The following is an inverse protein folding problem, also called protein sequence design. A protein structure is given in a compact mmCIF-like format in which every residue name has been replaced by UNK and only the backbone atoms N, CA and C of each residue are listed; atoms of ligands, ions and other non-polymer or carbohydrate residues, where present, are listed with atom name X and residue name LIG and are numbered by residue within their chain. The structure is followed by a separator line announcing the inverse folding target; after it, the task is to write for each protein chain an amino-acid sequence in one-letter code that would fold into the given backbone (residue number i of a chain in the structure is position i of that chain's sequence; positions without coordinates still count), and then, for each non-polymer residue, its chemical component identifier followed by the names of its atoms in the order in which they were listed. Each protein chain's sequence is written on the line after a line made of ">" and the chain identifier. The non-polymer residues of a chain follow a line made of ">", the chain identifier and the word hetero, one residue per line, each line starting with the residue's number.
data_IF_470923918287
#
_entry.id   IF_470923918287
#
_cell.length_a   1.000
_cell.length_b   1.000
_cell.length_c   1.000
_cell.angle_alpha   90.00
_cell.angle_beta   90.00
_cell.angle_gamma   90.00
#
_symmetry.space_group_name_H-M   'P 1'
#
loop_
_entity.id
_entity.type
_entity.pdbx_description
1 polymer ?
#
# COMPACT_ATOMS: atom_id res chain seq x y z
N UNK A 1 47.13 -52.69 -11.50
CA UNK A 1 45.76 -53.07 -11.65
C UNK A 1 45.22 -52.25 -10.38
N UNK A 2 45.16 -51.22 -10.50
CA UNK A 2 44.62 -51.13 -9.37
C UNK A 2 43.43 -50.06 -9.90
N UNK A 3 41.74 -50.25 -9.78
CA UNK A 3 40.62 -49.70 -10.52
C UNK A 3 40.19 -48.63 -9.58
N UNK A 4 40.30 -47.21 -9.94
CA UNK A 4 39.77 -46.55 -9.18
C UNK A 4 38.22 -46.43 -9.96
N UNK A 5 37.34 -46.47 -8.39
CA UNK A 5 35.54 -46.51 -9.46
C UNK A 5 35.20 -45.95 -7.96
N UNK A 6 35.59 -44.38 -7.84
CA UNK A 6 34.95 -43.03 -7.38
C UNK A 6 34.10 -42.27 -8.37
N UNK A 7 33.19 -42.73 -8.70
CA UNK A 7 32.30 -41.35 -9.44
C UNK A 7 31.01 -41.76 -9.98
N UNK A 8 30.01 -41.48 -9.15
CA UNK A 8 28.76 -41.87 -8.90
C UNK A 8 27.64 -41.08 -8.04
N UNK A 9 28.07 -40.59 -7.10
CA UNK A 9 27.07 -40.26 -6.32
C UNK A 9 26.83 -39.04 -5.74
N UNK A 10 27.69 -37.79 -6.33
CA UNK A 10 27.44 -36.69 -5.81
C UNK A 10 26.39 -35.61 -7.03
N UNK A 11 25.97 -36.54 -8.25
CA UNK A 11 25.32 -35.58 -8.88
C UNK A 11 23.83 -35.97 -9.02
N UNK A 12 23.55 -37.27 -7.58
CA UNK A 12 21.39 -37.60 -7.45
C UNK A 12 21.45 -36.03 -6.28
N UNK A 13 22.19 -36.62 -5.21
CA UNK A 13 22.17 -35.75 -4.45
C UNK A 13 22.16 -34.10 -4.36
N UNK A 14 22.90 -33.43 -5.18
CA UNK A 14 22.57 -32.02 -5.70
C UNK A 14 21.49 -31.76 -6.67
N UNK A 15 21.05 -32.73 -7.42
CA UNK A 15 19.69 -32.22 -8.45
C UNK A 15 18.47 -32.47 -7.24
N UNK A 16 18.49 -33.74 -6.43
CA UNK A 16 17.56 -33.73 -5.25
C UNK A 16 16.98 -32.58 -4.42
N UNK A 17 18.59 -31.77 -3.76
CA UNK A 17 18.82 -30.94 -3.41
C UNK A 17 17.82 -29.53 -4.30
N UNK A 18 18.22 -29.34 -5.56
CA UNK A 18 17.79 -28.21 -5.83
C UNK A 18 16.48 -28.58 -6.59
N UNK A 19 15.92 -30.00 -6.51
CA UNK A 19 14.71 -29.68 -6.51
C UNK A 19 13.43 -29.89 -5.49
N UNK A 20 14.52 -30.13 -4.28
CA UNK A 20 13.77 -29.83 -3.10
C UNK A 20 13.60 -28.20 -2.63
N UNK A 21 14.61 -27.03 -2.77
CA UNK A 21 14.95 -26.45 -2.97
C UNK A 21 13.32 -25.47 -3.74
N UNK A 22 13.36 -26.16 -4.60
CA UNK A 22 11.94 -25.24 -5.62
C UNK A 22 10.82 -25.66 -5.09
N UNK A 23 10.47 -26.89 -4.44
CA UNK A 23 9.16 -27.07 -3.96
C UNK A 23 8.96 -26.50 -2.54
N UNK A 24 10.18 -26.23 -1.67
CA UNK A 24 10.00 -25.72 -0.26
C UNK A 24 9.26 -23.88 -0.77
N UNK A 25 8.98 -23.34 -1.97
CA UNK A 25 8.27 -22.26 -1.89
C UNK A 25 7.05 -22.49 -0.94
N UNK A 26 6.44 -22.20 0.14
CA UNK A 26 5.64 -22.01 1.27
C UNK A 26 4.20 -21.54 0.17
N UNK A 27 3.64 -22.46 -0.38
CA UNK A 27 2.64 -21.78 -1.26
C UNK A 27 1.34 -21.05 -0.42
N UNK A 28 0.74 -20.16 -0.79
CA UNK A 28 0.07 -19.49 -0.06
C UNK A 28 -1.23 -20.11 0.18
N UNK A 29 -2.41 -20.62 0.81
CA UNK A 29 -3.34 -21.02 1.55
C UNK A 29 -4.47 -20.23 1.50
N UNK A 30 -5.92 -20.71 1.65
CA UNK A 30 -7.04 -19.79 1.49
C UNK A 30 -6.93 -18.54 0.70
N UNK A 31 -6.62 -18.35 -0.40
CA UNK A 31 -6.50 -16.91 -0.86
C UNK A 31 -7.94 -17.20 -1.44
N UNK A 32 -8.16 -15.82 -1.30
CA UNK A 32 -9.50 -15.55 -1.10
C UNK A 32 -10.30 -13.74 -2.01
N UNK A 33 -10.12 -13.46 -2.55
CA UNK A 33 -10.20 -11.99 -3.23
C UNK A 33 -11.34 -11.27 -2.20
N UNK A 34 -10.83 -10.14 -1.62
CA UNK A 34 -11.51 -9.22 -0.92
C UNK A 34 -11.76 -7.85 -1.82
N UNK A 35 -10.87 -7.43 -2.20
CA UNK A 35 -11.42 -6.13 -3.14
C UNK A 35 -11.27 -6.33 -4.64
N UNK A 36 -11.71 -5.74 -5.47
CA UNK A 36 -11.63 -5.45 -6.73
C UNK A 36 -11.44 -3.91 -7.17
N UNK A 37 -10.75 -3.37 -7.73
CA UNK A 37 -10.61 -2.08 -8.12
C UNK A 37 -11.76 -1.59 -9.01
N UNK A 38 -12.49 -0.88 -9.06
CA UNK A 38 -13.72 -0.74 -10.16
C UNK A 38 -12.93 -0.29 -11.70
N UNK A 39 -12.03 0.98 -11.12
CA UNK A 39 -11.25 1.70 -12.25
C UNK A 39 -10.05 0.89 -12.86
N UNK A 40 -9.38 0.60 -11.60
CA UNK A 40 -7.71 0.64 -12.06
C UNK A 40 -7.50 -0.62 -12.56
N UNK A 41 -6.01 -1.66 -12.44
CA UNK A 41 -6.14 -2.57 -13.09
C UNK A 41 -5.81 -3.76 -11.86
N UNK A 42 -5.97 -3.37 -10.61
CA UNK A 42 -5.44 -4.19 -9.45
C UNK A 42 -7.06 -5.00 -8.81
N UNK A 43 -6.30 -5.99 -8.07
CA UNK A 43 -7.40 -6.69 -7.31
C UNK A 43 -6.19 -6.64 -5.77
N UNK A 44 -7.12 -6.97 -4.52
CA UNK A 44 -6.56 -7.59 -3.23
C UNK A 44 -7.31 -8.68 -3.13
N UNK A 45 -5.85 -9.72 -2.29
CA UNK A 45 -6.69 -11.34 -1.83
C UNK A 45 -5.98 -11.36 -0.60
N UNK A 46 -7.04 -11.73 0.74
CA UNK A 46 -6.01 -12.56 1.44
C UNK A 46 -5.59 -13.71 1.43
N UNK A 47 -4.37 -14.23 1.91
CA UNK A 47 -4.03 -15.35 1.71
C UNK A 47 -3.79 -15.91 3.57
N UNK A 48 -3.44 -17.05 3.36
CA UNK A 48 -2.70 -17.61 4.71
C UNK A 48 -1.65 -18.31 4.31
N UNK A 49 -0.24 -18.25 4.98
CA UNK A 49 0.72 -18.80 4.85
C UNK A 49 1.33 -18.96 6.55
N UNK A 50 2.24 -19.84 7.09
CA UNK A 50 2.63 -20.37 8.24
C UNK A 50 1.56 -19.68 9.27
N UNK A 51 0.26 -20.38 8.94
CA UNK A 51 -0.68 -19.82 10.16
C UNK A 51 -0.78 -18.07 10.26
N UNK A 52 0.20 -17.82 9.34
CA UNK A 52 -0.48 -16.01 9.59
C UNK A 52 -1.52 -15.61 8.17
N UNK A 53 -2.14 -14.54 8.34
CA UNK A 53 -2.95 -13.81 7.45
C UNK A 53 -2.07 -12.90 6.64
N UNK A 54 -2.15 -12.45 5.00
CA UNK A 54 -1.52 -11.98 4.53
C UNK A 54 -2.11 -11.12 3.59
N UNK A 55 -1.88 -10.04 2.58
CA UNK A 55 -2.39 -9.27 2.32
C UNK A 55 -1.32 -9.27 0.56
N UNK A 56 -2.30 -9.90 -0.48
CA UNK A 56 -1.64 -9.84 -1.68
C UNK A 56 -2.61 -8.82 -2.39
N UNK A 57 -1.33 -7.95 -3.41
CA UNK A 57 -1.77 -7.05 -4.23
C UNK A 57 -1.16 -7.70 -5.63
N UNK A 58 -1.96 -7.99 -6.78
CA UNK A 58 -1.93 -8.15 -7.80
C UNK A 58 -2.79 -7.99 -9.31
N UNK A 59 -2.27 -7.67 -10.32
CA UNK A 59 -3.26 -7.27 -11.42
C UNK A 59 -4.06 -7.99 -11.51
N UNK A 60 -5.85 -7.64 -12.37
CA UNK A 60 -6.26 -8.79 -13.45
C UNK A 60 -6.00 -9.36 -13.91
N UNK A 61 -6.72 -10.35 -14.24
CA UNK A 61 -6.11 -11.40 -15.45
C UNK A 61 -5.92 -10.41 -16.79
N UNK A 62 -6.91 -9.59 -17.20
CA UNK A 62 -6.53 -9.03 -18.46
C UNK A 62 -5.57 -8.25 -18.54
N UNK A 63 -4.99 -7.79 -17.67
CA UNK A 63 -4.06 -6.88 -17.12
C UNK A 63 -2.64 -7.33 -17.13
N UNK A 64 -2.67 -8.57 -16.55
CA UNK A 64 -1.18 -9.44 -16.14
C UNK A 64 -0.05 -9.03 -17.34
N UNK A 65 -0.54 -9.27 -18.66
CA UNK A 65 0.30 -8.79 -19.45
C UNK A 65 0.79 -7.68 -20.17
N UNK A 66 0.25 -6.60 -19.88
CA UNK A 66 -0.18 -5.37 -20.22
C UNK A 66 1.30 -4.90 -19.30
N UNK A 67 1.99 -4.32 -19.95
CA UNK A 67 3.97 -3.52 -19.34
C UNK A 67 3.76 -2.56 -18.56
N UNK A 68 2.61 -1.66 -19.49
CA UNK A 68 2.71 -0.61 -18.40
C UNK A 68 2.05 -0.39 -17.04
N UNK A 69 1.21 -1.66 -17.08
CA UNK A 69 0.67 -1.95 -15.68
C UNK A 69 1.52 -3.18 -14.61
N UNK A 70 2.40 -3.41 -15.29
CA UNK A 70 3.37 -4.52 -14.28
C UNK A 70 4.24 -3.61 -14.00
N UNK A 71 4.87 -2.47 -14.68
CA UNK A 71 5.88 -1.44 -13.89
C UNK A 71 5.06 -0.78 -13.36
N UNK A 72 4.04 -0.51 -13.33
CA UNK A 72 3.12 0.30 -12.11
C UNK A 72 3.19 -0.59 -10.80
N UNK A 73 2.69 -1.78 -11.04
CA UNK A 73 3.23 -2.84 -9.90
C UNK A 73 4.28 -2.63 -9.22
N UNK A 74 5.24 -2.82 -10.17
CA UNK A 74 6.98 -3.08 -9.55
C UNK A 74 7.41 -1.60 -8.98
N UNK A 75 6.82 -0.30 -9.68
CA UNK A 75 7.15 0.81 -8.75
C UNK A 75 6.50 0.73 -7.70
N UNK A 76 5.33 0.12 -7.32
CA UNK A 76 4.78 0.39 -6.15
C UNK A 76 5.21 -0.51 -4.82
N UNK A 77 5.92 -1.51 -5.43
CA UNK A 77 6.42 -2.60 -4.40
C UNK A 77 8.00 -1.53 -4.30
N UNK A 78 8.24 -1.38 -5.18
CA UNK A 78 10.16 -0.49 -4.19
C UNK A 78 9.16 0.38 -3.92
N UNK A 79 8.52 1.14 -3.94
CA UNK A 79 8.02 2.77 -2.98
C UNK A 79 7.72 1.83 -1.69
N UNK A 80 6.90 1.29 -1.49
CA UNK A 80 6.50 0.10 -0.69
C UNK A 80 8.09 -0.15 0.19
N UNK A 81 8.76 -0.84 -0.47
CA UNK A 81 10.14 -2.10 0.37
C UNK A 81 10.59 -0.74 1.01
N UNK A 82 10.83 0.72 0.91
CA UNK A 82 11.58 1.61 1.23
C UNK A 82 10.30 2.35 2.70
N UNK A 83 9.37 1.79 2.73
CA UNK A 83 8.61 1.94 3.78
C UNK A 83 8.94 1.60 5.19
N UNK A 84 9.21 1.96 6.12
CA UNK A 84 9.33 0.94 7.67
C UNK A 84 8.78 2.08 8.87
N UNK A 85 7.63 2.16 8.60
CA UNK A 85 6.86 2.76 10.28
C UNK A 85 5.26 2.29 10.50
N UNK A 86 5.65 2.50 12.06
CA UNK A 86 4.53 2.01 12.78
C UNK A 86 2.86 2.64 12.24
N UNK A 87 3.10 3.23 11.67
CA UNK A 87 1.51 3.96 10.92
C UNK A 87 1.24 3.40 9.30
N UNK A 88 2.18 2.71 8.69
CA UNK A 88 1.99 2.30 7.48
C UNK A 88 2.28 1.12 7.31
N UNK A 89 1.75 0.85 6.37
CA UNK A 89 1.26 -0.71 5.97
C UNK A 89 2.68 -1.12 5.63
N UNK A 90 3.11 -1.88 6.02
CA UNK A 90 4.08 -3.29 5.49
C UNK A 90 4.35 -3.54 4.26
N UNK A 91 5.19 -3.19 3.47
CA UNK A 91 5.26 -4.33 2.10
C UNK A 91 6.51 -5.08 2.36
N UNK A 92 6.08 -6.49 2.23
CA UNK A 92 7.22 -8.05 2.67
C UNK A 92 7.80 -8.44 1.96
N UNK A 93 7.61 -7.94 0.70
CA UNK A 93 7.95 -9.16 -0.99
C UNK A 93 7.12 -8.64 -1.76
N UNK A 94 7.60 -9.21 -3.29
CA UNK A 94 7.47 -9.35 -4.55
C UNK A 94 7.59 -10.93 -4.68
N UNK A 95 6.34 -11.76 -5.28
CA UNK A 95 6.57 -13.33 -5.35
C UNK A 95 5.57 -13.60 -6.70
N UNK A 96 6.02 -14.47 -7.08
CA UNK A 96 5.23 -15.04 -8.45
C UNK A 96 4.03 -15.91 -7.73
N UNK A 97 3.43 -16.00 -7.66
CA UNK A 97 1.82 -16.87 -7.28
C UNK A 97 1.15 -17.54 -8.28
N UNK A 98 1.03 -18.75 -8.04
CA UNK A 98 0.14 -19.27 -9.38
C UNK A 98 -0.77 -18.98 -9.13
N UNK A 99 -1.84 -18.79 -10.55
CA UNK A 99 -2.74 -18.29 -11.27
C UNK A 99 -2.95 -16.67 -10.69
N UNK A 100 -1.78 -16.36 -10.16
CA UNK A 100 -2.22 -14.74 -9.53
C UNK A 100 -1.13 -13.93 -10.93
N UNK A 101 -0.08 -14.53 -10.87
CA UNK A 101 1.29 -13.64 -11.46
C UNK A 101 1.99 -12.67 -10.13
N UNK A 102 2.92 -12.17 -10.43
CA UNK A 102 3.35 -10.94 -10.22
C UNK A 102 2.90 -10.33 -9.08
N UNK A 103 2.66 -10.60 -7.55
CA UNK A 103 2.06 -10.18 -6.37
C UNK A 103 2.80 -9.64 -5.17
N UNK A 104 2.61 -8.54 -5.13
CA UNK A 104 3.31 -7.59 -3.26
C UNK A 104 2.32 -8.43 -2.29
N UNK A 105 3.22 -8.74 -1.34
CA UNK A 105 2.98 -9.45 -0.37
C UNK A 105 3.35 -8.47 0.98
N UNK A 106 1.97 -8.23 1.00
CA UNK A 106 1.99 -7.20 2.45
C UNK A 106 1.41 -7.65 4.05
N UNK A 107 1.64 -7.16 4.61
CA UNK A 107 1.29 -7.50 6.53
C UNK A 107 -0.38 -7.15 5.96
N UNK A 108 -1.19 -8.32 6.59
CA UNK A 108 -2.82 -7.98 6.65
C UNK A 108 -3.01 -7.36 8.21
N UNK A 109 -3.57 -6.09 7.51
CA UNK A 109 -4.29 -5.13 8.60
C UNK A 109 -5.32 -5.33 9.55
N UNK A 110 -5.70 -5.63 10.33
CA UNK A 110 -7.07 -5.91 11.38
C UNK A 110 -7.63 -4.82 11.56
N UNK A 111 -7.94 -4.19 10.28
CA UNK A 111 -8.89 -2.80 11.35
C UNK A 111 -10.11 -2.86 10.20
N UNK A 112 -10.86 -1.70 10.09
CA UNK A 112 -11.56 -0.80 9.52
C UNK A 112 -11.00 0.52 8.78
N UNK A 113 -11.47 0.59 7.20
CA UNK A 113 -10.69 1.74 6.44
C UNK A 113 -11.55 3.29 7.68
N UNK A 114 -10.80 4.17 7.41
CA UNK A 114 -11.30 5.50 7.89
C UNK A 114 -12.81 5.95 7.14
N UNK A 115 -13.17 5.90 5.90
CA UNK A 115 -13.76 5.83 5.07
C UNK A 115 -15.06 4.72 5.56
N UNK A 116 -15.29 3.55 6.24
CA UNK A 116 -16.09 2.97 7.03
C UNK A 116 -16.50 3.73 8.37
N UNK A 117 -15.67 3.78 8.92
CA UNK A 117 -15.46 4.44 10.27
C UNK A 117 -16.37 5.64 10.08
N UNK A 118 -16.11 6.83 9.05
CA UNK A 118 -17.09 7.62 9.23
C UNK A 118 -18.48 7.32 8.94
N UNK A 119 -18.92 7.01 7.59
CA UNK A 119 -20.20 6.29 6.95
C UNK A 119 -21.53 5.95 8.05
N UNK A 120 -20.16 4.84 8.78
CA UNK A 120 -21.13 4.34 10.47
C UNK A 120 -21.12 4.71 11.41
N UNK A 121 -20.91 5.83 11.24
CA UNK A 121 -20.73 6.63 12.33
C UNK A 121 -20.24 6.11 13.88
N UNK A 122 -19.12 5.63 13.43
CA UNK A 122 -18.24 5.04 14.21
C UNK A 122 -16.94 5.41 14.83
N UNK A 123 -16.52 6.93 14.36
CA UNK A 123 -15.36 7.72 14.35
C UNK A 123 -16.20 8.95 15.95
N UNK A 124 -15.32 8.38 16.68
CA UNK A 124 -15.12 9.62 18.08
C UNK A 124 -14.23 11.18 17.19
N UNK A 125 -14.79 12.33 17.87
CA UNK A 125 -13.52 13.26 17.65
C UNK A 125 -12.11 12.88 18.55
N UNK A 126 -12.01 12.26 19.87
CA UNK A 126 -10.76 11.56 20.50
C UNK A 126 -9.70 10.38 19.31
N UNK A 127 -11.12 9.62 18.66
CA UNK A 127 -10.27 9.10 17.45
C UNK A 127 -9.52 9.67 16.35
N UNK A 128 -10.64 10.63 15.82
CA UNK A 128 -9.93 11.08 15.07
C UNK A 128 -8.71 12.25 15.14
N UNK A 129 -8.97 12.49 16.44
CA UNK A 129 -7.56 13.44 16.62
C UNK A 129 -6.27 12.58 16.61
N UNK A 130 -6.43 11.39 17.68
CA UNK A 130 -5.61 10.51 17.21
C UNK A 130 -5.02 9.80 15.54
N UNK A 131 -5.84 9.97 14.72
CA UNK A 131 -5.63 9.24 13.56
C UNK A 131 -5.25 10.51 12.50
N UNK A 132 -5.50 12.09 12.60
CA UNK A 132 -4.66 13.26 12.59
C UNK A 132 -2.99 12.88 12.83
N UNK A 133 -3.28 12.94 14.63
CA UNK A 133 -1.32 12.81 14.98
C UNK A 133 -0.17 11.99 13.98
N UNK A 134 -1.24 10.61 14.20
CA UNK A 134 -0.13 9.45 13.53
C UNK A 134 -0.42 9.93 11.91
N UNK A 135 -1.42 10.04 11.05
CA UNK A 135 -0.61 10.47 9.93
C UNK A 135 -0.12 11.25 9.28
N UNK A 136 0.26 12.83 10.31
CA UNK A 136 1.32 13.35 10.06
C UNK A 136 2.56 12.95 10.43
N UNK A 137 2.77 12.47 11.58
CA UNK A 137 4.00 11.45 11.60
C UNK A 137 4.30 10.05 10.48
N UNK A 138 3.30 9.95 9.97
CA UNK A 138 3.66 8.87 8.79
C UNK A 138 3.99 9.86 7.83
N UNK A 139 3.53 10.79 7.31
CA UNK A 139 3.79 11.87 6.23
C UNK A 139 5.24 12.25 5.93
N UNK A 140 5.85 12.70 7.46
CA UNK A 140 6.27 13.45 7.82
C UNK A 140 7.79 12.27 7.74
N UNK A 141 7.70 11.06 7.89
CA UNK A 141 8.48 9.93 7.73
C UNK A 141 8.21 9.80 6.06
N UNK A 142 7.70 10.07 5.42
CA UNK A 142 7.12 9.48 3.52
C UNK A 142 8.47 10.75 2.80
N UNK A 143 7.94 11.80 3.79
CA UNK A 143 8.10 13.25 2.99
C UNK A 143 9.93 13.39 3.58
N UNK A 144 10.57 12.61 4.51
CA UNK A 144 12.00 13.30 4.61
C UNK A 144 12.40 11.73 4.08
N UNK A 145 11.59 11.16 3.33
CA UNK A 145 12.35 10.08 2.43
C UNK A 145 12.28 10.57 1.08
N UNK A 146 11.48 11.71 0.43
CA UNK A 146 11.42 11.96 -0.39
C UNK A 146 10.22 11.84 -1.34
N UNK A 147 9.65 10.94 -0.73
CA UNK A 147 8.17 9.66 -1.30
C UNK A 147 6.97 10.41 -0.87
N UNK A 148 5.76 10.81 -1.88
CA UNK A 148 4.83 11.55 -1.98
C UNK A 148 3.86 10.77 -2.04
N UNK A 149 2.43 10.93 -1.16
CA UNK A 149 1.91 9.44 -1.08
C UNK A 149 0.95 10.09 -2.50
N UNK A 150 0.08 11.18 -2.40
CA UNK A 150 -0.19 11.44 -3.91
C UNK A 150 -1.90 11.18 -4.22
N UNK A 151 -2.36 10.00 -3.13
CA UNK A 151 -3.45 9.69 -3.37
C UNK A 151 -4.36 9.23 -1.56
N UNK A 152 -4.07 10.66 -0.52
CA UNK A 152 -4.42 10.41 0.52
C UNK A 152 -5.62 10.75 0.58
N UNK A 153 -6.90 9.81 0.68
CA UNK A 153 -8.26 9.77 1.12
C UNK A 153 -8.91 8.49 2.35
N UNK A 154 -9.59 8.71 2.76
CA UNK A 154 -10.22 8.45 3.98
C UNK A 154 -10.32 6.30 3.54
N UNK A 155 -10.58 6.03 2.63
CA UNK A 155 -10.07 4.67 1.98
C UNK A 155 -9.11 3.77 1.60
N UNK A 156 -8.03 4.89 1.78
CA UNK A 156 -6.53 4.46 1.66
C UNK A 156 -5.79 4.71 3.38
N UNK A 157 -6.97 4.83 4.19
CA UNK A 157 -6.33 5.13 5.94
C UNK A 157 -7.33 3.50 6.61
N UNK A 158 -6.07 2.86 7.32
CA UNK A 158 -6.86 1.89 8.27
C UNK A 158 -6.59 1.93 9.30
N UNK A 159 -7.89 2.04 10.43
CA UNK A 159 -7.76 2.04 11.48
C UNK A 159 -7.89 0.83 12.41
N UNK A 160 -6.43 0.23 13.02
CA UNK A 160 -6.76 -1.55 13.66
C UNK A 160 -7.69 -1.19 15.05
N UNK A 161 -8.34 -2.78 14.66
CA UNK A 161 -9.47 -3.04 15.79
C UNK A 161 -8.50 -3.02 17.53
N UNK A 162 -7.56 -3.14 17.48
CA UNK A 162 -6.61 -3.83 18.81
C UNK A 162 -5.94 -2.01 18.82
N UNK A 163 -5.69 -1.38 19.44
CA UNK A 163 -4.61 0.18 19.69
C UNK A 163 -5.50 1.00 18.74
N UNK A 164 -6.16 0.99 17.69
CA UNK A 164 -6.86 1.77 17.19
C UNK A 164 -5.85 3.08 16.24
N UNK A 165 -4.66 1.88 16.26
CA UNK A 165 -3.46 2.79 14.96
C UNK A 165 -4.09 2.52 13.43
N UNK A 166 -3.22 4.13 13.13
CA UNK A 166 -3.17 4.08 11.78
C UNK A 166 -2.36 3.11 11.13
N UNK A 167 -2.98 2.72 9.98
CA UNK A 167 -2.25 1.93 8.62
C UNK A 167 -2.34 3.04 7.39
N UNK A 168 -1.18 3.71 6.79
CA UNK A 168 -1.79 4.28 5.67
C UNK A 168 -1.39 2.90 4.70
N UNK A 169 -1.98 2.94 3.50
CA UNK A 169 -2.19 1.85 2.93
C UNK A 169 -2.10 2.53 1.07
N UNK A 170 -2.03 1.19 -0.04
CA UNK A 170 -1.83 2.05 -0.97
C UNK A 170 -1.08 3.35 -1.84
N UNK A 171 0.03 2.65 -2.15
CA UNK A 171 1.44 3.55 -2.74
C UNK A 171 1.20 3.43 -4.34
N UNK A 172 0.37 3.03 -5.00
CA UNK A 172 -0.05 2.95 -6.31
C UNK A 172 0.15 4.24 -7.11
N UNK A 173 -0.19 4.98 -6.70
CA UNK A 173 -0.32 6.84 -7.05
C UNK A 173 1.46 7.58 -6.19
N UNK A 174 2.22 6.74 -5.40
CA UNK A 174 3.04 7.78 -4.46
C UNK A 174 3.95 8.03 -5.74
N UNK A 175 4.86 8.40 -5.76
CA UNK A 175 5.58 9.89 -6.17
C UNK A 175 7.22 9.56 -5.41
N UNK A 176 8.33 9.25 -5.96
CA UNK A 176 9.84 9.51 -5.44
C UNK A 176 10.65 9.96 -6.97
N UNK A 177 11.38 10.81 -6.40
CA UNK A 177 12.44 11.89 -7.12
C UNK A 177 13.16 10.32 -8.03
N UNK A 178 13.06 9.18 -7.85
CA UNK A 178 13.74 7.96 -8.67
C UNK A 178 12.66 7.57 -9.69
N UNK A 179 11.59 8.19 -9.62
CA UNK A 179 10.43 7.58 -10.57
C UNK A 179 9.08 8.24 -11.10
N UNK A 180 10.40 9.54 -12.00
CA UNK A 180 9.28 10.51 -12.70
C UNK A 180 8.58 9.94 -13.71
N UNK A 181 7.72 8.85 -13.81
CA UNK A 181 7.79 8.23 -15.36
C UNK A 181 6.12 8.38 -15.63
N UNK A 182 5.31 9.07 -14.58
CA UNK A 182 3.86 9.24 -15.18
C UNK A 182 3.56 10.36 -14.77
N UNK A 183 3.57 11.52 -15.86
CA UNK A 183 2.81 13.22 -15.45
C UNK A 183 2.08 13.33 -16.07
N UNK A 184 1.01 12.54 -15.23
CA UNK A 184 -0.25 12.30 -15.72
C UNK A 184 -0.87 13.13 -13.93
N UNK A 185 -2.24 13.91 -14.41
CA UNK A 185 -3.31 14.00 -13.29
C UNK A 185 -3.69 13.14 -12.43
N UNK A 186 -3.16 12.52 -11.28
CA UNK A 186 -3.87 11.28 -10.48
C UNK A 186 -3.98 11.34 -8.90
N UNK A 187 -4.72 10.63 -8.57
CA UNK A 187 -5.67 11.40 -7.42
C UNK A 187 -6.99 10.64 -7.23
N UNK A 188 -7.67 10.81 -6.48
CA UNK A 188 -9.19 10.74 -5.88
C UNK A 188 -9.74 12.31 -6.01
N UNK A 189 -10.69 12.07 -7.22
CA UNK A 189 -11.61 13.72 -7.14
C UNK A 189 -11.76 13.82 -5.70
N UNK A 190 -11.92 15.51 -5.24
CA UNK A 190 -12.29 15.45 -4.36
C UNK A 190 -11.00 15.91 -3.16
N UNK A 191 -9.90 15.30 -3.14
CA UNK A 191 -8.70 14.93 -2.28
C UNK A 191 -7.56 15.56 -2.93
N UNK A 192 -7.86 15.65 -4.46
CA UNK A 192 -6.60 16.56 -5.18
C UNK A 192 -6.64 18.03 -5.41
N UNK A 193 -4.96 18.16 -4.59
CA UNK A 193 -4.53 19.23 -4.57
C UNK A 193 -4.66 19.99 -6.10
N UNK A 194 -5.20 21.50 -6.46
CA UNK A 194 -5.36 22.08 -7.57
C UNK A 194 -4.24 22.04 -8.24
N UNK A 195 -2.96 21.97 -7.43
CA UNK A 195 -1.85 22.48 -8.57
C UNK A 195 -1.73 21.22 -9.14
N UNK A 196 -1.75 19.68 -8.73
CA UNK A 196 -1.55 18.25 -9.05
C UNK A 196 -2.58 18.06 -10.31
N UNK A 197 -3.65 18.69 -10.48
CA UNK A 197 -4.49 19.11 -12.00
C UNK A 197 -3.60 19.35 -12.95
N UNK A 198 -2.95 20.88 -12.62
CA UNK A 198 -1.70 21.09 -13.79
C UNK A 198 -1.23 20.07 -14.79
N UNK A 199 -0.90 19.89 -15.93
CA UNK A 199 -0.10 19.00 -16.79
C UNK A 199 1.54 20.09 -16.60
N UNK A 200 1.89 18.43 -15.84
CA UNK A 200 3.34 18.68 -15.67
C UNK A 200 3.94 19.30 -14.60
N UNK A 201 2.40 19.41 -13.81
CA UNK A 201 3.14 19.99 -11.92
C UNK A 201 4.11 18.56 -11.60
N UNK A 202 5.07 19.43 -10.68
CA UNK A 202 5.88 18.21 -10.40
C UNK A 202 5.27 18.20 -8.76
N UNK A 203 5.11 16.60 -8.27
CA UNK A 203 4.27 15.88 -7.35
C UNK A 203 5.22 17.32 -5.51
N UNK A 204 4.68 17.79 -5.07
CA UNK A 204 4.99 18.57 -3.85
C UNK A 204 4.47 17.62 -2.75
N UNK A 205 5.03 17.54 -1.62
CA UNK A 205 5.02 17.06 -0.01
C UNK A 205 3.20 18.15 0.23
N UNK A 206 3.48 19.40 -0.19
CA UNK A 206 1.81 19.83 0.04
C UNK A 206 0.90 19.76 -0.17
N UNK A 207 0.91 18.77 -1.49
CA UNK A 207 -0.37 18.00 -2.04
C UNK A 207 -1.01 16.92 -0.65
N UNK A 208 -0.32 16.53 -0.63
CA UNK A 208 -0.31 15.18 1.03
C UNK A 208 -1.11 16.29 2.01
N UNK A 209 -0.37 17.15 2.28
CA UNK A 209 -0.51 18.20 3.22
C UNK A 209 -2.19 19.03 3.05
N UNK A 210 -2.74 19.20 1.58
CA UNK A 210 -3.89 19.41 1.23
C UNK A 210 -4.98 18.57 1.31
N UNK A 211 -4.19 17.22 0.38
CA UNK A 211 -5.00 16.05 0.99
C UNK A 211 -5.82 15.16 2.34
N UNK A 212 -4.62 15.77 3.11
CA UNK A 212 -4.74 15.50 4.69
C UNK A 212 -6.47 16.49 5.20
N UNK A 213 -5.75 18.02 4.68
CA UNK A 213 -6.69 18.75 5.21
C UNK A 213 -8.26 18.14 5.12
N UNK A 214 -8.53 17.75 3.43
CA UNK A 214 -10.00 17.59 3.08
C UNK A 214 -10.16 15.68 4.02
N UNK A 215 -9.38 14.81 4.26
CA UNK A 215 -9.64 13.80 5.36
C UNK A 215 -9.90 14.51 6.55
N UNK A 216 -9.34 15.34 7.22
CA UNK A 216 -9.66 16.14 7.89
C UNK A 216 -10.74 16.57 8.38
N UNK A 217 -11.01 17.35 6.85
CA UNK A 217 -12.82 18.04 6.99
C UNK A 217 -13.72 16.77 7.06
N UNK A 218 -14.23 15.60 6.34
CA UNK A 218 -14.84 14.87 6.47
C UNK A 218 -14.85 14.21 7.93
N UNK A 219 -13.88 13.62 8.66
CA UNK A 219 -13.97 13.86 9.91
C UNK A 219 -14.10 14.33 11.02
N UNK A 220 -13.95 16.57 10.49
CA UNK A 220 -14.44 16.76 11.85
C UNK A 220 -16.36 17.06 11.21
N UNK A 221 -17.04 16.72 10.10
CA UNK A 221 -18.13 17.11 9.54
C UNK A 221 -18.89 15.31 10.45
N UNK A 222 -18.10 14.26 10.33
CA UNK A 222 -18.75 13.15 10.93
C UNK A 222 -18.57 13.08 12.46
N UNK A 223 -18.02 14.11 12.84
CA UNK A 223 -17.60 14.05 14.73
C UNK A 223 -18.17 15.53 15.06
N UNK A 224 -18.45 15.98 14.21
CA UNK A 224 -19.19 17.80 14.59
C UNK A 224 -17.99 18.45 15.60
N UNK A 225 -16.72 18.40 15.25
CA UNK A 225 -16.27 18.85 15.73
C UNK A 225 -15.08 20.52 15.33
N UNK A 226 -15.86 21.06 16.08
CA UNK A 226 -14.68 22.38 15.56
C UNK A 226 -13.15 22.60 15.79
N UNK A 227 -12.59 21.47 16.41
CA UNK A 227 -11.50 21.68 16.60
C UNK A 227 -10.97 21.28 15.19
N UNK A 228 -11.07 20.15 14.48
CA UNK A 228 -11.04 19.68 13.84
C UNK A 228 -11.13 20.44 11.90
N UNK A 229 -12.37 20.90 12.33
CA UNK A 229 -12.78 22.40 11.06
C UNK A 229 -11.77 23.23 11.24
N UNK A 230 -11.38 23.94 12.06
CA UNK A 230 -10.28 24.78 12.60
C UNK A 230 -8.75 23.72 11.51
N UNK A 231 -8.22 23.05 11.90
CA UNK A 231 -7.29 22.22 11.65
C UNK A 231 -7.16 22.14 10.17
N UNK A 232 -8.59 21.70 9.49
CA UNK A 232 -8.73 21.29 8.05
C UNK A 232 -8.77 22.79 7.42
N UNK A 233 -9.24 23.78 7.83
CA UNK A 233 -8.99 24.95 6.69
C UNK A 233 -7.63 25.72 7.20
N UNK A 234 -6.62 25.32 8.21
CA UNK A 234 -5.09 25.65 8.07
C UNK A 234 -4.48 24.69 7.22
N UNK A 235 -4.93 23.10 6.91
CA UNK A 235 -4.70 22.37 5.40
C UNK A 235 -4.90 22.71 4.43
N UNK A 236 -5.72 23.57 4.11
CA UNK A 236 -6.55 24.01 3.18
C UNK A 236 -5.97 25.55 2.45
N UNK A 237 -5.25 25.97 3.58
CA UNK A 237 -4.69 27.55 2.74
C UNK A 237 -3.30 27.09 1.95
N UNK A 238 -3.76 27.86 0.61
CA UNK A 238 -2.74 28.12 -0.15
C UNK A 238 -2.16 29.00 -0.28
N UNK A 239 -0.70 29.76 0.56
CA UNK A 239 -0.44 30.68 0.08
C UNK A 239 0.84 30.01 -0.37
#
# INVERSE_FOLDING_TARGET
>A
MTNDNTSGYTTNLDNEMATASASMGSTFSNIQECYVSKSGPTRMLTAIRYGKRYMLKCLKADYIYTPIYRQALQKEFEIGLQLEHPYICRTLGMEQVEGLGSTIVMEYVDGDTLENLISHNQLSAELAMKVVRQLLDALEYMHGKQIIHRDLKPANIMVTHRGKDVRLIDFSLSDSDAFCVLKSPAGTMGYIAPEQLEQGAKADARADIYSLGKVVHDMANATHSRMLSRLAAACACSD
#
